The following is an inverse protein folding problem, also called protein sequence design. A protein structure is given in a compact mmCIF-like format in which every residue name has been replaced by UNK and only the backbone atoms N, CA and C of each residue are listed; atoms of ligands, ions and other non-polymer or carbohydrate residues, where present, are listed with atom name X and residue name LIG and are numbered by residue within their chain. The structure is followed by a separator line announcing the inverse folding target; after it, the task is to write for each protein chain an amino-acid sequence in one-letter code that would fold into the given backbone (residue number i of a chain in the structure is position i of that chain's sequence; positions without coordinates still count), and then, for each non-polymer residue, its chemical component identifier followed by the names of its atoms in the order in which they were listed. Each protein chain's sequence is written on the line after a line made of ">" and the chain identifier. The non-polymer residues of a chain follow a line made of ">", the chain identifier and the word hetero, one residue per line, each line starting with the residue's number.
data_IF_949622194413
#
_entry.id   IF_949622194413
#
_cell.length_a   1.000
_cell.length_b   1.000
_cell.length_c   1.000
_cell.angle_alpha   90.00
_cell.angle_beta   90.00
_cell.angle_gamma   90.00
#
_symmetry.space_group_name_H-M   'P 1'
#
loop_
_entity.id
_entity.type
_entity.pdbx_description
1 polymer ?
#
# COMPACT_ATOMS: atom_id res chain seq x y z
N UNK A 1 -14.11 26.98 23.63
CA UNK A 1 -13.33 25.41 24.69
C UNK A 1 -13.97 25.62 26.06
N UNK A 2 -14.34 23.72 25.89
CA UNK A 2 -15.48 23.78 26.58
C UNK A 2 -15.04 23.63 28.09
N UNK A 3 -14.59 24.19 28.86
CA UNK A 3 -13.59 24.22 30.17
C UNK A 3 -14.50 23.23 31.22
N UNK A 4 -15.69 22.88 30.90
CA UNK A 4 -16.15 22.01 31.93
C UNK A 4 -15.82 20.56 32.34
N UNK A 5 -15.86 19.99 31.25
CA UNK A 5 -14.97 18.78 31.57
C UNK A 5 -13.24 18.97 32.25
N UNK A 6 -12.52 20.13 32.04
CA UNK A 6 -11.57 20.67 32.70
C UNK A 6 -11.86 20.52 33.77
N UNK A 7 -12.19 21.11 34.02
CA UNK A 7 -13.03 22.11 35.51
C UNK A 7 -13.07 20.70 36.46
N UNK A 8 -14.10 19.83 35.72
CA UNK A 8 -14.71 18.45 36.26
C UNK A 8 -13.65 17.87 36.99
N UNK A 9 -12.31 17.17 35.52
CA UNK A 9 -11.26 16.71 35.88
C UNK A 9 -10.35 17.07 37.14
N UNK A 10 -10.30 18.55 37.50
CA UNK A 10 -9.43 19.26 38.50
C UNK A 10 -10.08 18.87 40.04
N UNK A 11 -11.54 18.94 39.72
CA UNK A 11 -12.16 18.61 40.68
C UNK A 11 -12.35 17.34 41.59
N UNK A 12 -12.36 16.13 40.07
CA UNK A 12 -11.88 14.79 40.71
C UNK A 12 -10.20 14.35 41.11
N UNK A 13 -9.55 15.71 41.49
CA UNK A 13 -7.97 14.94 41.98
C UNK A 13 -6.93 15.27 41.05
N UNK A 14 -7.42 15.50 39.73
CA UNK A 14 -6.47 15.44 38.13
C UNK A 14 -5.77 17.26 38.21
N UNK A 15 -4.08 16.83 38.61
CA UNK A 15 -3.60 18.45 38.32
C UNK A 15 -3.59 19.05 37.45
N UNK A 16 -4.22 19.95 37.20
CA UNK A 16 -4.31 21.22 35.93
C UNK A 16 -2.84 21.05 34.80
N UNK A 17 -1.95 20.86 35.86
CA UNK A 17 -0.30 20.82 34.87
C UNK A 17 -0.21 19.47 33.80
N UNK A 18 -1.10 18.02 34.46
CA UNK A 18 -1.15 17.32 33.99
C UNK A 18 -2.19 17.13 32.72
N UNK A 19 -2.77 17.76 32.67
CA UNK A 19 -4.17 17.90 31.64
C UNK A 19 -3.48 18.94 30.10
N UNK A 20 -3.23 17.46 29.15
CA UNK A 20 -3.05 17.94 27.85
C UNK A 20 -4.01 17.75 26.99
N UNK A 21 -4.84 19.28 26.70
CA UNK A 21 -5.59 19.51 25.81
C UNK A 21 -5.31 19.09 24.39
N UNK A 22 -5.18 18.36 23.61
CA UNK A 22 -5.14 18.31 21.85
C UNK A 22 -6.28 18.55 21.04
N UNK A 23 -5.97 19.94 20.79
CA UNK A 23 -6.87 20.07 19.76
C UNK A 23 -7.07 19.05 18.54
N UNK A 24 -8.48 18.68 18.33
CA UNK A 24 -8.81 17.74 17.47
C UNK A 24 -9.22 18.38 16.12
N UNK A 25 -8.57 19.67 15.78
CA UNK A 25 -8.45 20.38 14.45
C UNK A 25 -7.23 20.52 13.62
N UNK A 26 -6.51 20.40 14.30
CA UNK A 26 -4.51 20.67 13.92
C UNK A 26 -4.12 19.67 13.08
N UNK A 27 -4.99 18.59 12.65
CA UNK A 27 -3.93 18.19 11.17
C UNK A 27 -3.95 19.29 10.38
N UNK A 28 -2.80 19.90 11.06
CA UNK A 28 -1.91 20.67 9.51
C UNK A 28 -1.15 19.80 8.93
N UNK A 29 -1.94 20.17 7.25
CA UNK A 29 -1.34 19.82 6.11
C UNK A 29 0.26 20.02 6.11
N UNK A 30 0.99 19.91 6.96
CA UNK A 30 2.22 20.50 6.88
C UNK A 30 3.61 19.49 6.96
N UNK A 31 3.47 19.21 5.65
CA UNK A 31 4.56 18.42 5.93
C UNK A 31 4.98 16.85 6.27
N UNK A 32 4.52 15.64 5.47
CA UNK A 32 4.30 14.74 6.26
C UNK A 32 6.27 14.19 5.50
N UNK A 33 7.27 14.93 5.87
CA UNK A 33 8.24 14.41 6.33
C UNK A 33 7.87 12.74 6.63
N UNK A 34 7.60 11.82 5.78
CA UNK A 34 7.63 10.28 5.92
C UNK A 34 9.06 10.30 6.57
N UNK A 35 9.38 9.87 8.07
CA UNK A 35 9.90 9.24 8.47
C UNK A 35 10.00 8.13 8.41
N UNK A 36 10.32 7.54 7.16
CA UNK A 36 10.17 6.19 6.31
C UNK A 36 11.23 5.41 7.20
N UNK A 37 10.49 4.62 7.62
CA UNK A 37 11.07 3.25 8.50
C UNK A 37 12.02 2.82 7.60
N UNK A 38 13.34 3.06 7.07
CA UNK A 38 14.04 2.49 6.29
C UNK A 38 14.10 0.89 6.21
N UNK A 39 14.34 -0.04 8.50
CA UNK A 39 14.06 -0.99 8.32
C UNK A 39 13.20 -1.73 7.67
N UNK A 40 12.08 -1.11 7.84
CA UNK A 40 10.25 -1.66 7.20
C UNK A 40 10.15 -1.79 6.14
N UNK A 41 10.86 -0.46 5.26
CA UNK A 41 11.14 -0.77 3.50
C UNK A 41 11.85 -2.04 3.33
N UNK A 42 13.27 -1.77 3.94
CA UNK A 42 14.31 -3.25 3.38
C UNK A 42 13.43 -4.28 4.04
N UNK A 43 13.07 -4.99 4.91
CA UNK A 43 12.16 -5.84 5.40
C UNK A 43 10.64 -6.20 4.09
N UNK A 44 9.97 -5.20 3.53
CA UNK A 44 9.05 -5.31 2.92
C UNK A 44 9.60 -5.57 1.43
N UNK A 45 11.10 -4.49 0.98
CA UNK A 45 11.58 -5.13 -0.22
C UNK A 45 12.22 -6.80 -0.24
N UNK A 46 12.78 -7.22 0.90
CA UNK A 46 12.70 -8.41 1.16
C UNK A 46 11.84 -9.28 0.72
N UNK A 47 11.34 -9.09 1.51
CA UNK A 47 9.71 -10.62 1.53
C UNK A 47 9.33 -9.94 -0.14
N UNK A 48 8.82 -9.16 -0.96
CA UNK A 48 8.66 -8.70 -2.30
C UNK A 48 9.22 -9.93 -2.97
N UNK A 49 11.38 -9.37 -2.80
CA UNK A 49 12.07 -10.02 -3.73
C UNK A 49 11.65 -12.01 -3.16
N UNK A 50 11.89 -12.38 -2.38
CA UNK A 50 11.29 -13.23 -2.16
C UNK A 50 10.07 -14.42 -2.41
N UNK A 51 8.99 -13.47 -2.67
CA UNK A 51 7.88 -13.94 -3.28
C UNK A 51 8.31 -13.91 -4.80
N UNK A 52 8.73 -12.81 -5.59
CA UNK A 52 9.36 -12.87 -6.63
C UNK A 52 10.15 -13.85 -7.47
N UNK A 53 11.30 -14.30 -6.77
CA UNK A 53 11.83 -15.17 -6.77
C UNK A 53 11.27 -16.80 -6.85
N UNK A 54 10.62 -16.65 -5.50
CA UNK A 54 9.64 -17.94 -5.63
C UNK A 54 8.81 -18.66 -7.01
N UNK A 55 8.44 -17.37 -7.00
CA UNK A 55 7.15 -17.73 -8.43
C UNK A 55 8.35 -17.94 -9.65
N UNK A 56 9.04 -17.00 -10.03
CA UNK A 56 9.56 -17.16 -11.26
C UNK A 56 10.61 -18.45 -11.27
N UNK A 57 11.18 -18.92 -9.94
CA UNK A 57 11.41 -20.55 -10.08
C UNK A 57 10.67 -21.81 -10.40
N UNK A 58 10.04 -21.42 -9.68
CA UNK A 58 8.68 -22.67 -9.75
C UNK A 58 7.79 -22.58 -11.01
N UNK A 59 7.55 -21.48 -11.45
CA UNK A 59 6.81 -21.48 -13.47
C UNK A 59 7.45 -22.15 -14.04
N UNK A 60 8.97 -22.42 -13.85
CA UNK A 60 9.86 -23.25 -14.90
C UNK A 60 9.65 -24.78 -14.87
N UNK A 61 9.00 -24.82 -13.87
CA UNK A 61 9.19 -26.78 -13.69
C UNK A 61 7.64 -27.07 -13.23
N UNK A 62 6.62 -26.29 -13.64
CA UNK A 62 5.29 -26.58 -12.71
C UNK A 62 3.93 -27.08 -14.36
N UNK A 63 4.90 -26.98 -15.27
CA UNK A 63 4.43 -27.18 -16.67
C UNK A 63 4.81 -28.70 -17.03
N UNK A 64 6.28 -29.07 -16.63
CA UNK A 64 7.01 -30.01 -16.80
C UNK A 64 6.86 -31.18 -16.02
N UNK A 65 6.09 -31.09 -14.83
CA UNK A 65 6.40 -31.93 -13.79
C UNK A 65 5.50 -33.36 -14.24
N UNK A 66 5.99 -34.51 -14.40
CA UNK A 66 4.75 -36.05 -15.01
C UNK A 66 4.22 -36.20 -13.16
N UNK A 67 2.93 -36.76 -13.45
CA UNK A 67 2.50 -37.72 -12.24
C UNK A 67 2.31 -38.49 -12.53
N UNK A 68 2.71 -39.03 -11.78
CA UNK A 68 3.00 -40.61 -11.63
C UNK A 68 2.48 -41.31 -10.52
N UNK A 69 2.59 -40.78 -8.99
CA UNK A 69 1.92 -41.40 -8.00
C UNK A 69 1.18 -40.62 -6.94
N UNK A 70 0.87 -40.95 -5.72
CA UNK A 70 0.31 -40.05 -4.73
C UNK A 70 1.50 -39.26 -4.16
N UNK A 71 3.10 -39.17 -4.42
CA UNK A 71 3.92 -38.48 -3.43
C UNK A 71 4.13 -37.41 -4.96
N UNK A 72 3.85 -37.53 -6.16
CA UNK A 72 4.16 -36.76 -6.87
C UNK A 72 2.92 -36.15 -6.95
N UNK A 73 2.07 -36.57 -6.69
CA UNK A 73 0.37 -34.80 -6.12
C UNK A 73 1.26 -34.02 -5.16
N UNK A 74 1.34 -35.37 -4.23
CA UNK A 74 1.37 -34.17 -2.72
C UNK A 74 2.73 -33.32 -3.35
N UNK A 75 3.67 -33.68 -3.57
CA UNK A 75 4.54 -32.76 -3.92
C UNK A 75 4.23 -31.57 -4.68
N UNK A 76 3.61 -32.27 -5.90
CA UNK A 76 2.91 -31.16 -6.96
C UNK A 76 2.10 -29.67 -6.18
N UNK A 77 1.05 -30.06 -5.88
CA UNK A 77 0.05 -29.68 -5.36
C UNK A 77 0.44 -29.04 -4.39
N UNK A 78 2.04 -29.21 -3.09
CA UNK A 78 2.64 -27.95 -2.38
C UNK A 78 3.70 -27.16 -3.11
N UNK A 79 3.93 -27.52 -4.10
CA UNK A 79 4.68 -26.29 -5.62
C UNK A 79 3.55 -25.37 -5.78
N UNK A 80 2.31 -26.11 -6.29
CA UNK A 80 1.61 -25.05 -6.52
C UNK A 80 0.77 -24.02 -5.42
N UNK A 81 0.24 -24.26 -4.47
CA UNK A 81 0.08 -23.74 -3.14
C UNK A 81 1.21 -22.97 -2.83
N UNK A 82 2.52 -23.12 -3.10
CA UNK A 82 3.75 -21.82 -3.03
C UNK A 82 3.36 -20.79 -4.46
N UNK A 83 3.17 -21.38 -5.28
CA UNK A 83 2.83 -20.68 -6.40
C UNK A 83 2.05 -19.73 -6.62
N UNK A 84 0.96 -20.08 -6.26
CA UNK A 84 -0.35 -19.42 -6.46
C UNK A 84 -0.48 -18.38 -5.34
N UNK A 85 0.33 -18.86 -3.86
CA UNK A 85 0.48 -17.54 -2.60
C UNK A 85 1.50 -16.41 -3.35
N UNK A 86 2.76 -17.11 -3.34
CA UNK A 86 3.47 -16.19 -4.58
C UNK A 86 3.09 -15.04 -5.05
N UNK A 87 2.39 -15.46 -6.07
CA UNK A 87 1.80 -14.68 -7.01
C UNK A 87 0.59 -13.77 -6.91
N UNK A 88 -0.64 -14.55 -5.47
CA UNK A 88 -1.38 -13.43 -4.96
C UNK A 88 -0.86 -12.33 -4.00
N UNK A 89 0.12 -12.58 -3.46
CA UNK A 89 1.13 -11.43 -2.49
C UNK A 89 1.71 -10.48 -3.46
N UNK A 90 2.46 -10.79 -4.85
CA UNK A 90 2.74 -9.85 -5.78
C UNK A 90 1.25 -9.52 -6.31
N UNK A 91 0.54 -9.69 -6.69
CA UNK A 91 -0.72 -9.45 -7.39
C UNK A 91 -0.95 -8.12 -6.43
N UNK A 92 -1.34 -8.24 -5.18
CA UNK A 92 -2.25 -7.67 -4.13
C UNK A 92 -1.06 -6.42 -3.84
N UNK A 93 0.07 -6.61 -3.46
CA UNK A 93 0.82 -5.25 -3.40
C UNK A 93 0.95 -4.90 -4.27
N UNK A 94 1.39 -4.93 -6.11
CA UNK A 94 1.44 -4.34 -7.12
C UNK A 94 0.36 -3.47 -7.27
N UNK A 95 -0.67 -4.07 -6.99
CA UNK A 95 -2.70 -3.10 -7.00
C UNK A 95 -2.56 -2.37 -6.06
N UNK A 96 -2.03 -2.36 -4.69
CA UNK A 96 -1.98 -1.69 -3.84
C UNK A 96 -1.05 -0.60 -4.18
N UNK A 97 -0.20 -0.29 -4.58
CA UNK A 97 1.06 0.30 -5.17
C UNK A 97 0.58 1.34 -6.31
N UNK A 98 0.52 0.64 -7.22
CA UNK A 98 -0.14 1.03 -8.45
C UNK A 98 -1.59 1.79 -8.69
N UNK A 99 -2.41 1.18 -7.64
CA UNK A 99 -3.74 2.11 -7.20
C UNK A 99 -3.50 3.18 -6.28
N UNK A 100 -2.51 3.37 -5.28
CA UNK A 100 -1.97 4.80 -4.81
C UNK A 100 -1.50 5.78 -5.47
N UNK A 101 -0.36 5.37 -6.41
CA UNK A 101 0.54 6.05 -6.91
C UNK A 101 -0.36 6.80 -8.78
N UNK A 102 -1.22 6.30 -9.51
CA UNK A 102 -1.90 6.55 -9.60
C UNK A 102 -3.54 7.48 -9.32
N UNK A 103 -3.39 7.23 -7.81
CA UNK A 103 -4.45 8.33 -7.14
C UNK A 103 -3.44 9.73 -7.06
N UNK A 104 -2.36 9.33 -6.47
CA UNK A 104 -1.58 10.73 -6.21
C UNK A 104 -1.48 11.62 -7.43
N UNK A 105 -0.84 10.79 -8.85
CA UNK A 105 -0.71 11.45 -10.35
C UNK A 105 -2.08 12.02 -10.53
N UNK A 106 -3.27 11.61 -10.39
CA UNK A 106 -3.93 12.02 -10.56
C UNK A 106 -4.73 13.33 -9.77
N UNK A 107 -4.64 13.83 -8.56
CA UNK A 107 -4.43 14.67 -7.68
C UNK A 107 -3.49 15.49 -8.20
N UNK A 108 -2.42 15.45 -8.73
CA UNK A 108 -1.36 16.48 -9.11
C UNK A 108 -1.36 16.65 -10.26
N UNK A 109 -2.36 16.28 -11.31
CA UNK A 109 -2.67 16.44 -12.15
C UNK A 109 -3.30 17.44 -12.68
N UNK A 110 -4.76 17.14 -11.24
CA UNK A 110 -5.92 18.10 -10.86
C UNK A 110 -5.39 19.69 -10.40
N UNK A 111 -4.08 19.69 -10.03
CA UNK A 111 -3.59 20.74 -9.48
C UNK A 111 -2.82 21.17 -10.36
N UNK A 112 -2.14 20.96 -11.03
CA UNK A 112 -1.40 22.09 -12.38
C UNK A 112 -2.31 22.17 -13.35
N UNK A 113 -3.72 21.45 -14.08
CA UNK A 113 -4.09 21.82 -14.69
C UNK A 113 -3.86 22.89 -15.68
N UNK A 114 -4.12 24.45 -14.94
CA UNK A 114 -4.01 25.30 -15.56
C UNK A 114 -2.68 25.76 -16.13
N UNK A 115 -1.53 25.39 -15.52
CA UNK A 115 -0.25 25.60 -15.76
C UNK A 115 0.45 24.97 -16.72
N UNK A 116 0.08 24.23 -17.29
CA UNK A 116 -0.16 23.01 -18.35
C UNK A 116 -0.92 23.30 -19.69
N UNK A 117 -0.20 22.75 -21.08
CA UNK A 117 -0.96 22.30 -22.03
C UNK A 117 -2.19 21.40 -22.10
N UNK A 118 -3.40 22.20 -22.54
CA UNK A 118 -4.23 21.23 -22.73
C UNK A 118 -4.13 19.47 -22.94
N UNK A 119 -3.29 19.76 -24.34
CA UNK A 119 -2.93 18.20 -24.95
C UNK A 119 -2.30 17.36 -23.67
N UNK A 120 -1.44 17.98 -23.36
CA UNK A 120 -1.17 17.52 -21.87
C UNK A 120 -1.40 16.99 -20.62
N UNK A 121 -2.36 18.03 -20.55
CA UNK A 121 -3.72 16.97 -19.17
C UNK A 121 -4.42 16.27 -20.20
N UNK A 122 -4.89 16.21 -21.40
CA UNK A 122 -6.19 15.64 -22.11
C UNK A 122 -4.79 13.92 -22.03
N UNK A 123 -3.38 14.06 -22.58
CA UNK A 123 -2.80 13.01 -22.48
C UNK A 123 -2.55 12.23 -21.37
N UNK A 124 -2.39 12.86 -20.12
CA UNK A 124 -1.41 12.05 -18.84
C UNK A 124 -3.85 11.85 -18.32
N UNK A 125 -4.27 12.73 -18.35
CA UNK A 125 -5.68 11.57 -17.97
C UNK A 125 -6.22 10.70 -18.59
N UNK A 126 -6.02 10.67 -19.84
CA UNK A 126 -6.40 9.19 -20.63
C UNK A 126 -5.59 7.97 -19.84
N UNK A 127 -3.77 8.10 -19.72
CA UNK A 127 -3.13 7.38 -19.24
C UNK A 127 -3.45 7.02 -17.71
N UNK A 128 -4.26 8.05 -16.74
CA UNK A 128 -4.67 7.57 -15.92
C UNK A 128 -5.95 6.93 -15.64
N UNK A 129 -6.69 6.77 -16.62
CA UNK A 129 -8.39 6.21 -16.92
C UNK A 129 -7.92 4.99 -17.16
N UNK A 130 -7.03 4.34 -18.38
CA UNK A 130 -6.19 3.50 -18.86
C UNK A 130 -5.72 2.72 -17.53
N UNK A 131 -5.04 3.30 -16.20
CA UNK A 131 -4.60 2.78 -15.15
C UNK A 131 -5.47 2.16 -14.24
N UNK A 132 -6.76 3.12 -14.09
CA UNK A 132 -7.90 2.75 -13.24
C UNK A 132 -8.67 1.48 -14.07
N UNK A 133 -8.60 1.98 -15.37
CA UNK A 133 -9.35 0.56 -16.08
C UNK A 133 -9.06 -0.81 -16.01
N UNK A 134 -7.39 -0.72 -16.11
CA UNK A 134 -6.67 -2.08 -15.86
C UNK A 134 -6.28 -2.66 -14.29
N UNK A 135 -7.04 -1.71 -13.05
CA UNK A 135 -6.65 -2.11 -11.85
C UNK A 135 -8.30 -2.83 -11.35
N UNK A 136 -9.06 -2.70 -12.40
CA UNK A 136 -10.43 -3.24 -11.97
C UNK A 136 -10.80 -4.59 -12.58
#
# INVERSE_FOLDING_TARGET
>A
MNNENIDQAISNGVPSTSISVSSLGDQNIQGSLILLNKSALIEFNNQLNMYANTREYLLQFITKLVITNSYSIQLQSSLLAQLTKATNQLTRTTLKSVSDRCHQLAIMLNSIKTNIPYEDVQSAATQLIQCAANLL
#
